data_IF_595243195547
#
_entry.id   IF_595243195547
#
_cell.length_a   1.000
_cell.length_b   1.000
_cell.length_c   1.000
_cell.angle_alpha   90.00
_cell.angle_beta   90.00
_cell.angle_gamma   90.00
#
_symmetry.space_group_name_H-M   'P 1'
#
loop_
_entity.id
_entity.type
_entity.pdbx_description
1 polymer ?
#
# COMPACT_ATOMS: atom_id res chain seq x y z
N UNK A 1 -46.76 -44.55 8.63
CA UNK A 1 -45.81 -43.43 10.04
C UNK A 1 -44.40 -43.77 10.16
N UNK A 2 -43.78 -44.46 10.43
CA UNK A 2 -42.54 -44.65 10.95
C UNK A 2 -41.60 -44.85 10.04
N UNK A 3 -42.36 -45.01 8.64
CA UNK A 3 -41.23 -45.27 7.48
C UNK A 3 -41.16 -43.72 6.51
N UNK A 4 -41.94 -43.50 6.13
CA UNK A 4 -41.68 -41.47 5.84
C UNK A 4 -40.99 -41.00 7.16
N UNK A 5 -40.50 -41.01 8.25
CA UNK A 5 -39.70 -40.30 9.27
C UNK A 5 -38.29 -40.89 8.91
N UNK A 6 -38.71 -42.17 8.79
CA UNK A 6 -36.57 -42.64 8.36
C UNK A 6 -36.30 -42.53 6.99
N UNK A 7 -37.38 -42.39 5.93
CA UNK A 7 -36.79 -41.61 4.49
C UNK A 7 -36.80 -40.46 4.66
N UNK A 8 -37.18 -39.36 5.32
CA UNK A 8 -36.68 -38.11 5.50
C UNK A 8 -35.60 -37.76 6.18
N UNK A 9 -35.57 -38.82 7.14
CA UNK A 9 -34.23 -38.39 8.12
C UNK A 9 -32.92 -38.87 7.40
N UNK A 10 -32.88 -39.65 6.48
CA UNK A 10 -32.26 -40.11 5.36
C UNK A 10 -31.99 -39.42 4.40
N UNK A 11 -32.68 -38.86 4.06
CA UNK A 11 -32.62 -37.11 3.18
C UNK A 11 -31.74 -36.08 3.62
N UNK A 12 -32.19 -36.04 4.98
CA UNK A 12 -31.75 -34.68 5.50
C UNK A 12 -30.24 -35.07 5.74
N UNK A 13 -29.71 -36.41 6.33
CA UNK A 13 -28.34 -36.52 6.38
C UNK A 13 -27.51 -36.86 5.35
N UNK A 14 -27.98 -36.97 3.49
CA UNK A 14 -27.65 -36.48 2.80
C UNK A 14 -27.26 -35.21 2.47
N UNK A 15 -28.30 -34.57 2.97
CA UNK A 15 -28.49 -33.44 2.36
C UNK A 15 -27.49 -32.12 3.34
N UNK A 16 -26.81 -33.06 4.43
CA UNK A 16 -26.48 -32.68 5.59
C UNK A 16 -24.67 -32.58 5.09
N UNK A 17 -24.38 -33.83 4.66
CA UNK A 17 -22.87 -34.53 4.02
C UNK A 17 -22.70 -33.52 2.72
N UNK A 18 -23.73 -33.06 1.85
CA UNK A 18 -23.41 -32.26 0.93
C UNK A 18 -22.94 -31.15 1.31
N UNK A 19 -23.71 -30.22 2.05
CA UNK A 19 -23.78 -29.28 2.69
C UNK A 19 -22.28 -29.38 3.34
N UNK A 20 -21.60 -30.38 4.11
CA UNK A 20 -20.40 -30.33 4.54
C UNK A 20 -19.10 -30.64 3.70
N UNK A 21 -19.63 -31.09 2.76
CA UNK A 21 -18.79 -31.47 1.37
C UNK A 21 -18.54 -30.02 0.70
N UNK A 22 -19.35 -29.42 0.24
CA UNK A 22 -19.48 -27.90 -0.27
C UNK A 22 -18.62 -26.87 0.84
N UNK A 23 -18.90 -27.01 2.32
CA UNK A 23 -17.99 -26.20 3.16
C UNK A 23 -16.48 -26.41 3.03
N UNK A 24 -16.22 -28.20 3.30
CA UNK A 24 -14.96 -28.24 3.15
C UNK A 24 -14.38 -27.86 1.94
N UNK A 25 -14.60 -28.00 0.84
CA UNK A 25 -14.51 -26.99 -0.51
C UNK A 25 -14.36 -25.75 -0.83
N UNK A 26 -14.77 -25.22 0.29
CA UNK A 26 -14.78 -23.87 0.37
C UNK A 26 -13.86 -22.69 1.05
N UNK A 27 -13.72 -23.95 2.28
CA UNK A 27 -12.23 -24.21 3.25
C UNK A 27 -11.35 -24.11 2.67
N UNK A 28 -11.22 -24.93 1.41
CA UNK A 28 -9.82 -25.43 0.89
C UNK A 28 -9.53 -24.49 -0.47
N UNK A 29 -10.30 -23.63 -0.36
CA UNK A 29 -10.84 -22.65 -1.72
C UNK A 29 -10.29 -20.90 -1.13
N UNK A 30 -10.50 -20.76 -0.02
CA UNK A 30 -10.07 -19.76 0.96
C UNK A 30 -8.55 -19.86 1.66
N UNK A 31 -8.21 -21.11 1.64
CA UNK A 31 -7.00 -21.43 2.45
C UNK A 31 -5.65 -21.15 1.19
N UNK A 32 -5.91 -21.25 0.34
CA UNK A 32 -5.74 -20.91 -1.22
C UNK A 32 -5.31 -19.73 -1.89
N UNK A 33 -6.64 -18.87 -1.41
CA UNK A 33 -6.78 -17.64 -1.75
C UNK A 33 -5.82 -16.77 -0.52
N UNK A 34 -5.96 -16.90 0.75
CA UNK A 34 -5.40 -16.83 1.98
C UNK A 34 -3.50 -16.99 1.58
N UNK A 35 -3.21 -18.32 1.31
CA UNK A 35 -1.70 -18.17 0.66
C UNK A 35 -1.49 -17.19 -0.66
N UNK A 36 -2.07 -17.37 -1.64
CA UNK A 36 -1.68 -16.49 -2.60
C UNK A 36 -1.77 -15.02 -2.19
N UNK A 37 -2.30 -14.10 -1.17
CA UNK A 37 -2.60 -12.99 -0.74
C UNK A 37 -1.66 -12.82 0.17
N UNK A 38 -0.43 -13.92 1.17
CA UNK A 38 0.31 -13.63 1.51
C UNK A 38 1.49 -13.61 0.68
N UNK A 39 1.64 -14.25 -0.03
CA UNK A 39 2.75 -14.06 -1.27
C UNK A 39 2.66 -12.74 -2.08
N UNK A 40 1.51 -12.00 -2.12
CA UNK A 40 0.95 -10.43 -2.77
C UNK A 40 2.03 -9.74 -1.76
N UNK A 41 1.39 -10.07 -0.80
CA UNK A 41 1.85 -8.80 0.64
C UNK A 41 3.30 -8.93 0.76
N UNK A 42 4.24 -9.96 0.73
CA UNK A 42 5.62 -10.20 0.91
C UNK A 42 6.21 -9.26 -0.50
N UNK A 43 6.00 -9.64 -1.64
CA UNK A 43 6.20 -8.84 -2.77
C UNK A 43 5.97 -7.54 -2.72
N UNK A 44 4.57 -6.88 -2.30
CA UNK A 44 4.51 -5.48 -1.71
C UNK A 44 4.94 -5.02 -0.80
N UNK A 45 5.77 -6.01 -0.02
CA UNK A 45 6.54 -5.19 1.24
C UNK A 45 8.36 -5.37 0.80
N UNK A 46 8.24 -6.01 0.30
CA UNK A 46 9.83 -5.99 -0.92
C UNK A 46 10.05 -4.67 -1.59
N UNK A 47 8.62 -4.32 -2.59
CA UNK A 47 8.65 -3.07 -3.12
C UNK A 47 8.73 -2.02 -2.68
N UNK A 48 7.98 -1.43 -1.34
CA UNK A 48 7.72 -0.52 -0.03
C UNK A 48 9.06 -0.49 0.23
N UNK A 49 9.88 -1.31 1.14
CA UNK A 49 11.45 -1.05 1.32
C UNK A 49 11.95 -0.80 0.28
N UNK A 50 12.14 -1.34 -0.92
CA UNK A 50 13.04 -0.63 -2.34
C UNK A 50 12.76 0.37 -2.65
N UNK A 51 11.24 1.42 -2.87
CA UNK A 51 10.79 2.36 -2.93
C UNK A 51 11.51 3.39 -1.69
N UNK A 52 11.79 3.35 -0.17
CA UNK A 52 11.84 4.11 0.61
C UNK A 52 13.47 4.26 -0.06
N UNK A 53 14.40 3.18 -0.02
CA UNK A 53 15.44 3.35 0.16
C UNK A 53 15.83 4.28 -1.23
N UNK A 54 15.27 3.62 -2.16
CA UNK A 54 15.43 4.92 -3.69
C UNK A 54 14.86 5.93 -3.41
N UNK A 55 14.06 6.61 -2.57
CA UNK A 55 13.43 7.98 -2.56
C UNK A 55 15.02 8.89 -1.22
N UNK A 56 15.14 8.05 -0.44
CA UNK A 56 16.69 8.34 0.45
C UNK A 56 17.67 8.90 -0.42
N UNK A 57 17.49 7.83 -1.38
CA UNK A 57 19.17 7.90 -2.16
C UNK A 57 18.90 8.95 -2.76
N UNK A 58 17.80 9.48 -3.39
CA UNK A 58 17.84 10.35 -4.70
C UNK A 58 17.62 11.49 -3.66
N UNK A 59 17.30 11.50 -2.88
CA UNK A 59 17.12 13.16 -1.58
C UNK A 59 19.03 13.23 -1.19
N UNK A 60 19.87 12.10 -1.34
CA UNK A 60 21.34 12.38 -0.99
C UNK A 60 21.32 11.98 1.01
N UNK A 61 19.88 11.36 1.31
CA UNK A 61 19.89 11.40 3.14
C UNK A 61 19.86 9.84 3.47
N UNK A 62 20.54 9.40 4.91
CA UNK A 62 20.84 8.23 5.49
C UNK A 62 19.54 7.85 5.92
N UNK A 63 19.47 8.85 6.78
CA UNK A 63 18.00 8.99 7.60
C UNK A 63 16.61 8.41 7.09
N UNK A 64 15.35 8.08 7.68
CA UNK A 64 13.98 8.04 7.16
C UNK A 64 13.71 9.58 6.97
N UNK A 65 13.22 9.58 5.90
CA UNK A 65 12.33 10.83 5.59
C UNK A 65 11.75 11.31 6.38
N UNK A 66 10.56 12.51 6.65
CA UNK A 66 9.67 12.68 7.64
C UNK A 66 8.34 12.25 6.46
N UNK A 67 8.14 12.21 5.43
CA UNK A 67 6.73 11.46 5.14
C UNK A 67 7.34 9.82 5.37
N UNK A 68 8.01 9.12 6.02
CA UNK A 68 8.21 7.75 6.21
C UNK A 68 7.72 7.67 7.59
N UNK A 69 8.20 8.93 8.56
CA UNK A 69 7.64 8.69 10.06
C UNK A 69 6.29 9.12 9.90
N UNK A 70 5.97 10.05 9.63
CA UNK A 70 4.40 10.04 9.55
C UNK A 70 3.47 9.25 8.91
N UNK A 71 3.98 8.37 8.02
CA UNK A 71 3.10 7.24 7.28
C UNK A 71 3.09 6.42 8.21
N UNK A 72 4.25 5.83 9.16
CA UNK A 72 4.40 5.12 10.28
C UNK A 72 3.54 5.43 11.47
N UNK A 73 3.50 6.41 11.76
CA UNK A 73 2.56 7.20 12.95
C UNK A 73 1.05 7.27 12.55
N UNK A 74 0.99 7.32 11.10
CA UNK A 74 -0.33 6.82 11.03
C UNK A 74 -1.21 5.69 11.17
N UNK A 75 0.23 4.64 10.61
CA UNK A 75 -0.27 3.30 10.66
C UNK A 75 -0.28 3.23 11.82
N UNK A 76 -0.06 3.68 12.95
CA UNK A 76 0.77 3.01 14.47
C UNK A 76 -1.08 3.58 14.90
N UNK A 77 -1.20 4.75 14.44
CA UNK A 77 -2.78 5.03 15.03
C UNK A 77 -3.49 4.06 14.74
N UNK A 78 -3.96 3.85 13.61
CA UNK A 78 -4.72 3.04 12.76
C UNK A 78 -5.06 1.42 13.84
N UNK A 79 -3.36 0.97 13.56
CA UNK A 79 -3.50 -0.30 14.31
C UNK A 79 -3.92 -0.18 16.05
N UNK A 80 -3.47 1.00 16.74
CA UNK A 80 -4.07 1.07 17.76
C UNK A 80 -5.31 0.94 18.19
N UNK A 81 -6.41 1.78 16.93
CA UNK A 81 -7.83 1.76 16.74
C UNK A 81 -8.69 0.33 16.42
N UNK A 82 -7.76 -0.37 16.19
CA UNK A 82 -8.35 -1.76 15.95
C UNK A 82 -8.27 -2.78 16.99
N UNK A 83 -7.23 -2.16 17.27
CA UNK A 83 -6.59 -2.73 18.99
C UNK A 83 -8.20 -2.36 20.07
N UNK A 84 -8.47 -1.39 19.90
CA UNK A 84 -9.61 -0.59 21.24
C UNK A 84 -10.59 -1.33 20.67
N UNK A 85 -11.14 -1.27 19.28
CA UNK A 85 -12.11 -2.23 19.16
C UNK A 85 -11.85 -3.58 19.19
N UNK A 86 -10.92 -4.39 19.33
CA UNK A 86 -10.70 -5.53 19.85
C UNK A 86 -11.00 -5.98 21.28
N UNK A 87 -10.25 -5.11 21.99
CA UNK A 87 -10.52 -5.25 23.25
C UNK A 87 -12.58 -4.45 24.06
N UNK A 88 -12.82 -3.65 23.37
CA UNK A 88 -14.01 -3.76 23.55
C UNK A 88 -14.91 -4.82 22.85
N UNK A 89 -14.42 -5.33 22.21
CA UNK A 89 -15.41 -6.57 21.66
C UNK A 89 -15.29 -8.05 22.60
N UNK A 90 -14.28 -8.14 23.59
CA UNK A 90 -13.17 -9.09 23.85
C UNK A 90 -13.93 -8.90 25.13
N UNK A 91 -14.83 -7.56 25.71
CA UNK A 91 -14.75 -7.06 27.19
C UNK A 91 -16.20 -7.12 27.21
N UNK A 92 -16.81 -7.26 26.03
CA UNK A 92 -18.69 -7.26 26.09
C UNK A 92 -18.93 -8.88 25.99
N UNK A 93 -17.11 -9.95 25.37
CA UNK A 93 -18.22 -11.16 25.73
C UNK A 93 -17.55 -11.66 26.74
N UNK A 94 -16.75 -11.21 27.69
CA UNK A 94 -16.14 -11.73 28.93
C UNK A 94 -15.65 -10.51 29.67
N UNK A 95 -17.01 -10.20 30.62
CA UNK A 95 -16.57 -8.61 31.54
C UNK A 95 -15.36 -8.81 32.63
N UNK A 96 -15.21 -10.36 33.02
CA UNK A 96 -14.04 -10.42 33.78
C UNK A 96 -12.65 -10.25 32.85
N UNK A 97 -12.94 -10.31 31.46
CA UNK A 97 -11.24 -9.54 30.94
C UNK A 97 -11.14 -8.28 31.31
N UNK A 98 -12.39 -7.55 31.30
CA UNK A 98 -12.39 -6.09 31.37
C UNK A 98 -11.44 -5.90 33.03
N UNK A 99 -11.79 -6.76 33.96
CA UNK A 99 -10.76 -6.35 35.12
C UNK A 99 -9.58 -6.58 35.51
N UNK A 100 -9.10 -7.74 34.26
CA UNK A 100 -7.54 -7.82 34.00
C UNK A 100 -6.96 -7.14 32.96
N UNK A 101 -7.77 -6.45 31.90
CA UNK A 101 -6.87 -5.32 30.95
C UNK A 101 -6.57 -4.03 31.46
N UNK A 102 -8.05 -3.46 32.72
CA UNK A 102 -7.52 -2.11 33.77
C UNK A 102 -6.31 -2.33 34.34
N UNK A 103 -5.95 -3.72 34.95
CA UNK A 103 -4.87 -3.87 36.08
C UNK A 103 -3.57 -3.85 35.23
N UNK A 104 -3.57 -4.31 33.77
CA UNK A 104 -2.39 -4.17 32.71
C UNK A 104 -2.49 -2.92 32.84
N UNK A 105 -3.01 -2.23 32.18
CA UNK A 105 -3.11 -0.66 32.17
C UNK A 105 -2.36 0.33 33.11
N UNK A 106 -3.15 0.03 34.54
CA UNK A 106 -2.51 0.34 35.71
C UNK A 106 -1.16 0.13 36.05
N UNK A 107 -0.98 -1.31 35.57
CA UNK A 107 1.02 -1.79 35.87
C UNK A 107 2.03 -1.51 34.58
N UNK A 108 1.02 -1.05 33.74
CA UNK A 108 1.90 -0.38 32.11
C UNK A 108 2.29 0.77 32.36
N UNK A 109 1.75 1.70 33.37
CA UNK A 109 1.75 3.61 33.72
C UNK A 109 1.36 4.08 31.94
N UNK A 110 0.60 3.26 31.63
CA UNK A 110 -0.03 3.69 29.78
C UNK A 110 -0.85 4.86 29.94
N UNK A 111 -1.24 5.02 30.76
CA UNK A 111 -1.86 6.19 31.34
C UNK A 111 -1.41 7.94 31.11
N UNK A 112 -0.48 7.64 31.53
CA UNK A 112 0.81 8.85 31.60
C UNK A 112 0.91 9.22 29.74
N UNK A 113 0.60 8.59 29.10
CA UNK A 113 1.26 8.81 27.74
C UNK A 113 0.15 9.14 26.53
N UNK A 114 -1.39 9.58 26.95
CA UNK A 114 -1.97 10.15 26.42
C UNK A 114 -2.00 12.06 26.64
N UNK A 115 -1.10 12.19 27.51
CA UNK A 115 -1.21 13.87 27.81
C UNK A 115 0.05 14.62 27.32
N UNK A 116 0.49 13.93 26.86
CA UNK A 116 1.78 14.28 25.31
C UNK A 116 1.29 14.48 23.83
N UNK A 117 -0.11 15.12 24.10
CA UNK A 117 -0.29 15.22 22.75
C UNK A 117 -0.65 17.27 22.68
N UNK A 118 0.17 18.23 22.47
CA UNK A 118 0.33 19.28 22.00
C UNK A 118 1.47 20.18 22.36
N UNK A 119 2.45 20.11 21.75
CA UNK A 119 3.21 21.35 21.43
C UNK A 119 3.90 21.20 20.33
N UNK A 120 3.45 22.25 19.61
CA UNK A 120 3.85 22.84 18.31
C UNK A 120 5.14 23.09 18.50
N UNK A 121 6.03 22.36 18.01
CA UNK A 121 7.72 22.95 18.12
C UNK A 121 8.02 22.93 16.64
N UNK A 122 7.33 24.87 16.18
CA UNK A 122 7.86 25.60 15.46
C UNK A 122 9.21 25.84 15.79
N UNK A 123 10.35 25.53 15.51
CA UNK A 123 11.68 26.19 15.81
C UNK A 123 12.57 26.18 14.31
N UNK A 124 11.63 27.32 13.14
CA UNK A 124 12.19 27.22 12.22
C UNK A 124 13.18 27.97 12.16
N UNK A 125 14.48 27.79 11.74
CA UNK A 125 15.96 28.43 12.22
C UNK A 125 16.10 29.10 10.90
N UNK A 126 15.39 30.09 11.32
CA UNK A 126 16.17 31.23 10.10
C UNK A 126 17.15 32.08 10.54
N UNK A 127 18.25 31.69 10.21
CA UNK A 127 19.38 32.25 9.74
C UNK A 127 19.44 33.43 8.74
N UNK A 128 18.91 34.38 9.32
CA UNK A 128 18.72 36.16 9.19
C UNK A 128 19.81 36.82 9.29
N UNK A 129 20.75 36.88 8.35
CA UNK A 129 22.27 38.04 8.52
C UNK A 129 21.50 39.59 8.19
N UNK A 130 21.31 40.21 9.38
CA UNK A 130 20.82 41.71 8.97
C UNK A 130 22.09 42.53 9.48
N UNK A 131 22.44 42.85 8.34
CA UNK A 131 23.77 43.63 8.07
C UNK A 131 23.28 44.80 7.71
N UNK A 132 22.57 45.86 8.07
CA UNK A 132 23.25 47.31 8.12
C UNK A 132 22.28 48.30 6.74
N UNK A 133 21.61 49.21 7.24
CA UNK A 133 21.11 50.77 6.45
C UNK A 133 20.21 50.89 5.78
N UNK A 134 19.24 51.38 6.16
CA UNK A 134 17.98 52.34 5.24
C UNK A 134 18.54 53.13 4.40
N UNK A 135 17.43 54.12 4.10
CA UNK A 135 16.25 54.18 2.87
C UNK A 135 16.35 55.64 2.36
N UNK A 136 15.73 55.35 0.84
CA UNK A 136 15.18 56.29 -0.13
C UNK A 136 13.93 55.81 -0.66
N UNK A 137 13.34 56.26 -0.77
CA UNK A 137 11.87 56.85 -1.73
C UNK A 137 11.90 56.40 -3.67
N UNK A 138 10.96 56.11 -4.24
CA UNK A 138 9.70 57.29 -4.80
C UNK A 138 8.42 56.34 -4.95
N UNK A 139 7.28 57.04 -4.77
CA UNK A 139 6.14 56.16 -5.41
C UNK A 139 6.16 56.47 -6.84
N UNK A 140 5.53 55.43 -7.23
CA UNK A 140 4.73 55.49 -8.26
C UNK A 140 3.72 54.43 -9.13
N UNK A 141 2.66 54.33 -8.83
CA UNK A 141 1.26 53.77 -9.04
C UNK A 141 2.06 52.90 -10.96
N UNK A 142 1.95 52.00 -11.49
CA UNK A 142 1.55 51.35 -12.59
C UNK A 142 0.99 49.65 -12.73
N UNK A 143 0.23 49.19 -13.52
CA UNK A 143 -0.43 48.15 -13.47
C UNK A 143 -0.03 47.14 -14.27
N UNK A 144 0.21 45.90 -13.96
CA UNK A 144 -0.07 44.62 -14.27
C UNK A 144 1.61 44.45 -15.47
N UNK A 145 2.19 43.00 -15.85
CA UNK A 145 1.55 41.29 -16.20
C UNK A 145 1.59 40.62 -15.69
N UNK A 146 0.63 39.95 -15.87
CA UNK A 146 0.86 38.04 -15.40
C UNK A 146 1.13 37.46 -16.33
N UNK A 147 2.25 36.61 -16.16
CA UNK A 147 2.46 35.45 -17.46
C UNK A 147 1.73 34.61 -17.43
N UNK A 148 0.82 34.26 -18.12
CA UNK A 148 0.34 33.53 -18.73
C UNK A 148 0.71 32.00 -19.67
N UNK A 149 1.14 30.87 -19.34
CA UNK A 149 1.96 29.77 -19.59
C UNK A 149 0.73 28.98 -20.19
N UNK A 150 1.02 29.52 -21.62
CA UNK A 150 0.03 28.42 -22.77
C UNK A 150 0.04 27.00 -22.57
N UNK A 151 -0.12 25.81 -22.42
CA UNK A 151 0.23 24.52 -23.41
C UNK A 151 -0.46 24.33 -24.21
N UNK A 152 -0.11 24.36 -25.47
CA UNK A 152 -0.35 24.14 -26.95
C UNK A 152 -0.36 22.76 -27.16
N UNK A 153 -1.34 22.13 -27.07
CA UNK A 153 -1.53 20.63 -27.73
C UNK A 153 -2.44 21.29 -29.02
N UNK A 154 -2.29 21.72 -30.12
CA UNK A 154 -2.41 21.16 -31.36
C UNK A 154 -1.69 20.83 -32.36
N UNK A 155 -2.14 19.91 -33.56
CA UNK A 155 -1.53 18.91 -34.10
C UNK A 155 -1.76 19.94 -35.43
N UNK A 156 -0.49 20.38 -36.76
CA UNK A 156 -0.50 19.95 -37.72
C UNK A 156 0.79 20.19 -38.22
N UNK A 157 1.15 19.59 -38.97
CA UNK A 157 2.23 19.15 -40.11
C UNK A 157 3.23 20.27 -40.57
N UNK A 158 4.57 20.15 -40.55
CA UNK A 158 5.34 20.88 -41.10
C UNK A 158 5.59 20.79 -42.44
N UNK A 159 5.76 21.82 -43.51
CA UNK A 159 6.18 21.45 -44.70
C UNK A 159 7.79 21.47 -44.80
N UNK A 160 8.88 20.75 -45.52
CA UNK A 160 10.13 20.55 -46.41
C UNK A 160 10.43 21.83 -46.14
N UNK A 161 11.79 22.56 -46.67
CA UNK A 161 12.92 22.02 -47.32
C UNK A 161 14.10 22.72 -46.60
N UNK A 162 15.41 22.00 -46.86
CA UNK A 162 16.75 21.70 -47.25
C UNK A 162 17.92 21.45 -46.57
N UNK A 163 19.00 21.36 -46.39
CA UNK A 163 19.84 20.33 -47.15
C UNK A 163 20.94 19.57 -46.34
N UNK A 164 21.31 18.08 -46.83
CA UNK A 164 23.25 17.59 -46.96
C UNK A 164 23.38 17.43 -45.63
N UNK A 165 23.84 16.06 -45.34
CA UNK A 165 23.85 15.01 -46.59
C UNK A 165 24.82 14.09 -45.68
N UNK A 166 24.68 12.77 -45.44
CA UNK A 166 25.45 11.34 -45.24
C UNK A 166 26.09 10.98 -44.07
N UNK A 167 25.59 10.09 -42.88
CA UNK A 167 26.28 8.55 -43.61
C UNK A 167 25.62 7.53 -43.02
N UNK A 168 25.28 6.47 -43.42
CA UNK A 168 24.61 4.72 -43.66
C UNK A 168 25.33 4.42 -41.99
N UNK A 169 24.73 3.71 -40.71
CA UNK A 169 25.09 2.26 -40.55
C UNK A 169 23.98 1.16 -39.63
N UNK A 170 23.46 0.10 -40.54
CA UNK A 170 22.58 -0.63 -40.02
C UNK A 170 22.74 -1.64 -39.14
N UNK A 171 22.19 -2.05 -37.90
CA UNK A 171 22.00 -3.82 -38.01
C UNK A 171 21.81 -4.45 -36.47
N UNK A 172 20.67 -4.84 -36.83
CA UNK A 172 20.63 -6.30 -35.49
C UNK A 172 20.23 -6.03 -34.19
N UNK A 173 18.68 -6.68 -33.88
CA UNK A 173 18.29 -7.69 -34.13
C UNK A 173 18.53 -9.11 -33.34
N UNK A 174 17.57 -9.33 -32.36
CA UNK A 174 17.84 -11.03 -31.37
C UNK A 174 16.20 -11.30 -31.37
N UNK A 175 15.92 -12.09 -31.75
CA UNK A 175 14.39 -12.95 -31.26
C UNK A 175 14.96 -14.00 -29.99
N UNK A 176 14.33 -14.11 -29.28
CA UNK A 176 14.57 -15.61 -28.70
C UNK A 176 12.96 -16.05 -28.75
N UNK A 177 13.79 -17.62 -28.98
CA UNK A 177 12.57 -18.46 -28.85
C UNK A 177 12.83 -19.33 -27.54
N UNK A 178 11.90 -19.62 -27.26
CA UNK A 178 12.28 -20.68 -26.54
C UNK A 178 10.97 -21.93 -26.58
N UNK A 179 11.46 -23.04 -26.30
CA UNK A 179 11.27 -24.30 -26.62
C UNK A 179 10.04 -24.92 -25.91
N UNK A 180 8.84 -25.72 -27.30
CA UNK A 180 7.82 -26.73 -26.58
C UNK A 180 8.53 -27.96 -26.38
N UNK A 181 8.81 -28.32 -24.96
CA UNK A 181 9.15 -29.83 -24.83
C UNK A 181 8.00 -30.58 -25.36
N UNK A 182 8.34 -31.71 -25.70
CA UNK A 182 7.27 -33.01 -26.28
C UNK A 182 7.35 -34.03 -25.17
N UNK A 183 5.95 -34.15 -24.63
CA UNK A 183 5.66 -35.25 -24.02
C UNK A 183 5.31 -37.22 -24.69
N UNK A 184 6.05 -37.65 -24.53
CA UNK A 184 6.29 -38.90 -24.39
C UNK A 184 5.21 -39.88 -23.89
N UNK A 185 4.26 -39.69 -24.76
CA UNK A 185 3.05 -41.24 -23.70
C UNK A 185 3.74 -42.70 -24.15
N UNK A 186 3.67 -43.22 -22.81
CA UNK A 186 4.11 -44.81 -23.17
C UNK A 186 2.76 -45.59 -23.79
N UNK A 187 3.23 -46.42 -24.50
CA UNK A 187 2.01 -47.41 -24.99
C UNK A 187 2.13 -48.61 -24.28
N UNK A 188 1.14 -49.33 -23.93
CA UNK A 188 1.00 -50.69 -23.24
C UNK A 188 0.01 -51.49 -24.45
N UNK A 189 0.52 -52.56 -24.81
CA UNK A 189 0.72 -53.50 -25.40
C UNK A 189 -0.05 -54.66 -25.02
N UNK A 190 -1.56 -54.86 -25.70
CA UNK A 190 -2.23 -56.38 -25.35
C UNK A 190 -1.92 -57.15 -26.53
#
# INVERSE_FOLDING_TARGET
RTERAFEELLNDQGALENVNQEKRQQIGKLENDVKDMDAKLVRADKSISTNKKTARTARNQQQPLIEEHDFELRLLKEFNKKLDVLIDQTVSIDPDAKHCYNMLKEQSHLDNLSSIASTPSSVRSSSTRSSISQPSRTSSRQAIPVASVQLGLDGSRPPSLTGQRQQRASSRGSSTASSSSTSSARRVVH
#
